data_IF_717620647122
#
_entry.id   IF_717620647122
#
_cell.length_a   1.000
_cell.length_b   1.000
_cell.length_c   1.000
_cell.angle_alpha   90.00
_cell.angle_beta   90.00
_cell.angle_gamma   90.00
#
_symmetry.space_group_name_H-M   'P 1'
#
loop_
_entity.id
_entity.type
_entity.pdbx_description
1 polymer ?
#
# COMPACT_ATOMS: atom_id res chain seq x y z
N UNK A 1 -6.32 7.15 -8.34
CA UNK A 1 -7.10 8.39 -7.68
C UNK A 1 -6.13 8.45 -6.20
N UNK A 2 -5.90 9.49 -5.78
CA UNK A 2 -5.40 9.58 -4.33
C UNK A 2 -6.14 9.21 -3.35
N UNK A 3 -7.93 9.11 -3.78
CA UNK A 3 -8.87 7.93 -2.85
C UNK A 3 -8.25 6.86 -2.47
N UNK A 4 -8.17 6.02 -4.13
CA UNK A 4 -7.60 4.60 -3.96
C UNK A 4 -6.50 4.40 -3.38
N UNK A 5 -5.30 5.45 -3.54
CA UNK A 5 -4.25 5.07 -2.66
C UNK A 5 -4.41 5.35 -1.26
N UNK A 6 -5.48 5.90 -0.81
CA UNK A 6 -5.66 5.87 0.75
C UNK A 6 -6.23 5.28 0.85
N UNK A 7 -7.58 4.25 0.55
CA UNK A 7 -8.10 3.07 0.70
C UNK A 7 -6.91 1.84 0.71
N UNK A 8 -6.16 1.72 -0.31
CA UNK A 8 -5.48 0.41 -0.48
C UNK A 8 -4.20 0.94 0.83
N UNK A 9 -4.42 2.05 1.45
CA UNK A 9 -2.95 2.36 2.54
C UNK A 9 -3.87 1.62 4.13
N UNK A 10 -5.17 2.11 3.75
CA UNK A 10 -6.15 1.74 4.88
C UNK A 10 -6.28 0.24 4.87
N UNK A 11 -6.44 -0.90 3.45
CA UNK A 11 -6.52 -1.98 3.36
C UNK A 11 -5.11 -2.81 3.76
N UNK A 12 -3.79 -2.10 3.62
CA UNK A 12 -2.92 -2.72 3.74
C UNK A 12 -2.64 -2.87 5.45
N UNK A 13 -3.67 -2.48 6.38
CA UNK A 13 -3.46 -1.97 7.83
C UNK A 13 -2.35 -0.92 8.25
N UNK A 14 -2.46 -0.42 7.70
CA UNK A 14 -1.63 1.44 7.78
C UNK A 14 -2.51 2.46 8.67
N UNK A 15 -2.68 2.19 9.59
CA UNK A 15 -4.06 3.49 10.15
C UNK A 15 -3.58 4.94 10.16
N UNK A 16 -3.67 5.94 9.59
CA UNK A 16 -3.29 7.39 10.05
C UNK A 16 -4.29 8.20 10.63
N UNK A 17 -3.87 9.41 11.93
CA UNK A 17 -4.75 10.06 12.39
C UNK A 17 -5.75 11.05 11.81
N UNK A 18 -5.33 11.29 10.37
CA UNK A 18 -6.00 12.26 9.48
C UNK A 18 -6.90 11.38 8.67
N UNK A 19 -8.11 11.99 8.63
CA UNK A 19 -9.24 11.55 7.66
C UNK A 19 -9.21 12.50 5.98
N UNK A 20 -7.99 12.92 5.68
CA UNK A 20 -7.88 13.35 4.77
C UNK A 20 -7.92 12.44 3.99
N UNK A 21 -7.94 11.75 2.34
CA UNK A 21 -7.47 11.02 1.79
C UNK A 21 -6.16 11.68 0.88
N UNK A 22 -6.46 13.19 0.34
CA UNK A 22 -5.01 13.06 -0.01
C UNK A 22 -3.37 13.05 0.68
N UNK A 23 -3.74 13.66 2.02
CA UNK A 23 -2.65 13.91 2.99
C UNK A 23 -2.21 12.02 3.38
N UNK A 24 -3.59 11.55 3.74
CA UNK A 24 -2.97 9.53 3.43
C UNK A 24 -2.57 9.02 2.41
N UNK A 25 -2.77 9.89 0.99
CA UNK A 25 -1.95 9.14 -0.09
C UNK A 25 -1.25 9.46 -0.45
N UNK A 26 -0.57 11.05 0.27
CA UNK A 26 0.63 11.41 0.14
C UNK A 26 1.55 10.66 1.15
N UNK A 27 1.27 10.62 2.26
CA UNK A 27 2.22 9.48 3.33
C UNK A 27 2.09 7.77 3.10
N UNK A 28 1.19 7.28 1.78
CA UNK A 28 1.73 6.02 1.21
C UNK A 28 3.38 6.25 0.42
N UNK A 29 2.67 7.20 -0.38
CA UNK A 29 3.74 7.43 -1.24
C UNK A 29 5.47 8.21 -0.46
N UNK A 30 5.31 8.73 0.44
CA UNK A 30 6.35 8.66 0.89
C UNK A 30 7.09 7.78 1.53
N UNK A 31 5.61 6.88 2.43
CA UNK A 31 6.22 5.35 2.64
C UNK A 31 6.79 4.77 2.14
N UNK A 32 5.96 4.33 0.51
CA UNK A 32 6.19 3.22 -0.02
C UNK A 32 6.68 3.67 -1.72
N UNK A 33 7.23 4.41 -1.80
CA UNK A 33 7.51 4.88 -2.99
C UNK A 33 9.21 5.80 -2.84
N UNK A 34 9.93 5.69 -3.77
CA UNK A 34 11.15 6.58 -3.94
C UNK A 34 10.88 7.98 -4.53
N UNK A 35 9.91 8.44 -5.12
CA UNK A 35 9.95 9.43 -5.99
C UNK A 35 9.05 10.17 -5.02
N UNK A 36 10.16 11.46 -5.90
CA UNK A 36 9.86 12.49 -4.40
C UNK A 36 10.51 13.10 -3.81
N UNK A 37 10.86 14.38 -3.22
CA UNK A 37 11.65 14.73 -1.92
C UNK A 37 10.75 14.49 -0.89
N UNK A 38 10.90 13.54 0.13
CA UNK A 38 10.69 13.87 1.45
C UNK A 38 11.35 14.51 2.81
N UNK A 39 11.20 15.58 2.73
CA UNK A 39 11.55 16.53 3.97
C UNK A 39 11.14 16.02 5.38
N UNK A 40 11.96 15.32 6.60
CA UNK A 40 11.16 14.80 7.52
C UNK A 40 10.90 16.15 8.58
N UNK A 41 12.15 17.00 7.95
CA UNK A 41 12.07 18.35 8.85
C UNK A 41 10.84 19.45 8.30
N UNK A 42 10.91 19.26 7.37
CA UNK A 42 9.81 20.67 6.73
C UNK A 42 8.89 20.80 7.96
N UNK A 43 8.25 22.04 8.07
CA UNK A 43 7.34 22.62 9.18
C UNK A 43 5.65 21.66 8.50
N UNK A 44 5.54 21.45 8.04
CA UNK A 44 4.19 20.80 7.06
C UNK A 44 4.28 19.16 6.27
N UNK A 45 5.53 18.49 6.97
CA UNK A 45 5.66 17.54 6.64
C UNK A 45 4.81 16.17 7.02
N UNK A 46 3.95 15.73 6.07
CA UNK A 46 3.13 15.19 6.24
C UNK A 46 2.92 14.01 7.73
N UNK A 47 4.17 13.68 7.75
CA UNK A 47 4.25 12.59 9.09
C UNK A 47 4.31 13.83 10.52
N UNK A 48 3.79 14.96 10.31
CA UNK A 48 3.96 15.38 11.23
C UNK A 48 2.66 15.54 11.24
N UNK A 49 1.73 15.93 10.08
CA UNK A 49 0.38 16.45 10.07
C UNK A 49 -0.48 15.21 10.31
N UNK A 50 -0.18 14.11 9.67
CA UNK A 50 -1.26 13.08 9.73
C UNK A 50 -0.31 11.90 10.13
N UNK A 51 -0.21 11.97 11.81
CA UNK A 51 0.71 10.64 12.29
C UNK A 51 0.09 9.23 12.19
N UNK A 52 0.77 8.16 12.04
CA UNK A 52 0.89 6.88 12.01
C UNK A 52 0.35 6.20 13.30
N UNK A 53 -0.89 5.89 13.18
CA UNK A 53 -1.32 5.39 14.88
C UNK A 53 -1.41 3.85 14.67
N UNK A 54 -1.25 3.19 13.34
CA UNK A 54 -1.41 1.62 13.64
C UNK A 54 -0.30 1.31 12.74
N UNK A 55 0.93 0.82 12.58
CA UNK A 55 1.56 0.30 11.56
C UNK A 55 1.84 -1.33 11.57
N UNK A 56 1.12 -2.24 10.51
CA UNK A 56 1.22 -3.58 10.40
C UNK A 56 3.31 -4.07 10.66
N UNK A 57 3.50 -5.15 11.46
CA UNK A 57 4.79 -5.57 11.20
C UNK A 57 5.16 -6.21 10.40
N UNK A 58 4.15 -6.65 9.19
CA UNK A 58 4.91 -6.86 7.71
C UNK A 58 4.92 -6.34 7.31
N UNK A 59 4.78 -5.10 6.91
CA UNK A 59 5.05 -4.03 6.14
C UNK A 59 6.31 -3.33 6.72
N UNK A 60 7.17 -3.34 7.87
CA UNK A 60 8.11 -2.78 8.38
C UNK A 60 8.91 -2.89 7.97
N UNK A 61 9.68 -4.06 7.21
CA UNK A 61 10.56 -4.40 6.31
C UNK A 61 10.86 -3.38 4.83
N UNK A 62 9.26 -3.33 4.74
CA UNK A 62 8.82 -3.00 3.17
C UNK A 62 9.60 -1.54 3.15
N UNK A 63 8.78 -1.10 4.38
CA UNK A 63 8.85 0.36 4.19
C UNK A 63 10.40 0.92 4.27
N UNK A 64 11.18 -0.29 5.54
CA UNK A 64 12.69 0.08 5.74
C UNK A 64 13.38 0.24 4.77
N UNK A 65 13.35 -0.74 3.67
CA UNK A 65 14.32 -0.86 2.40
C UNK A 65 13.78 0.22 2.02
N UNK A 66 12.53 0.88 1.32
CA UNK A 66 12.15 1.74 0.54
C UNK A 66 12.56 3.28 1.02
N UNK A 67 12.75 3.46 2.20
CA UNK A 67 13.65 4.52 2.70
C UNK A 67 14.89 4.10 2.90
N UNK A 68 15.66 3.06 3.08
CA UNK A 68 17.27 3.03 2.27
C UNK A 68 17.38 3.17 0.66
N UNK A 69 16.22 2.75 0.11
CA UNK A 69 16.44 3.00 -1.49
C UNK A 69 16.91 4.37 -1.41
N UNK A 70 15.49 5.00 -1.24
CA UNK A 70 15.41 6.60 -1.57
C UNK A 70 16.44 7.35 -1.18
N UNK A 71 17.37 7.14 0.10
CA UNK A 71 18.34 7.73 0.53
C UNK A 71 19.85 7.95 -0.80
N UNK A 72 19.52 6.48 -0.68
CA UNK A 72 20.85 5.62 -1.91
C UNK A 72 20.65 6.33 -3.31
N UNK A 73 19.10 6.59 -3.28
CA UNK A 73 19.36 7.20 -5.29
C UNK A 73 19.63 8.57 -4.69
N UNK A 74 18.61 8.77 -3.85
CA UNK A 74 19.08 11.15 -3.86
C UNK A 74 20.43 10.53 -3.15
N UNK A 75 21.57 10.03 -3.04
CA UNK A 75 23.19 10.74 -2.95
C UNK A 75 23.91 10.26 -4.71
N UNK A 76 22.91 8.75 -5.36
CA UNK A 76 24.07 8.84 -6.32
C UNK A 76 22.86 9.47 -7.69
N UNK A 77 22.44 10.36 -7.03
CA UNK A 77 21.46 11.58 -7.88
C UNK A 77 20.25 11.09 -9.27
N UNK A 78 19.68 9.88 -8.74
CA UNK A 78 19.00 8.97 -9.10
C UNK A 78 17.77 9.27 -9.12
N UNK A 79 17.05 10.42 -10.11
CA UNK A 79 16.04 11.26 -9.51
C UNK A 79 14.35 10.53 -9.85
N UNK A 80 14.58 9.49 -11.02
CA UNK A 80 13.32 8.84 -11.33
C UNK A 80 12.67 7.30 -10.82
N UNK A 81 13.63 7.05 -10.20
CA UNK A 81 13.77 5.27 -9.30
C UNK A 81 12.37 5.58 -8.58
N UNK A 82 11.56 4.42 -9.31
CA UNK A 82 9.98 4.65 -8.00
C UNK A 82 9.73 3.01 -8.06
N UNK A 83 10.51 2.64 -6.78
CA UNK A 83 9.76 1.39 -6.10
C UNK A 83 8.48 1.06 -6.55
N UNK A 84 7.34 2.20 -6.01
CA UNK A 84 6.20 1.75 -6.78
C UNK A 84 5.86 1.07 -8.27
N UNK A 85 6.61 1.60 -9.34
CA UNK A 85 6.76 1.51 -10.80
C UNK A 85 7.67 -0.31 -11.08
N UNK A 86 8.55 -0.31 -9.99
CA UNK A 86 9.19 -1.77 -9.66
C UNK A 86 8.66 -2.80 -9.33
N UNK A 87 7.81 -2.36 -8.24
CA UNK A 87 6.77 -3.15 -8.28
C UNK A 87 5.52 -3.67 -7.79
N UNK A 88 4.99 -2.87 -9.34
CA UNK A 88 3.47 -2.97 -9.91
C UNK A 88 3.67 -4.20 -10.56
N UNK A 89 4.55 -4.75 -11.58
CA UNK A 89 4.21 -5.93 -12.52
C UNK A 89 4.18 -7.37 -11.33
N UNK A 90 5.03 -7.19 -10.02
CA UNK A 90 4.70 -8.43 -9.17
C UNK A 90 3.39 -8.72 -8.56
N UNK A 91 3.08 -7.18 -8.11
CA UNK A 91 1.64 -7.27 -7.43
C UNK A 91 0.63 -7.30 -8.40
N UNK A 92 0.49 -6.88 -9.92
CA UNK A 92 -0.31 -7.22 -10.47
C UNK A 92 -0.45 -8.81 -10.91
N UNK A 93 0.80 -9.57 -10.56
CA UNK A 93 1.29 -10.70 -10.96
C UNK A 93 0.29 -11.77 -9.86
N UNK A 94 0.65 -11.42 -8.69
CA UNK A 94 -0.26 -11.68 -7.34
C UNK A 94 -1.30 -11.34 -7.35
N UNK A 95 -2.22 -10.86 -7.99
CA UNK A 95 -3.64 -10.71 -7.74
C UNK A 95 -3.85 -11.70 -8.43
N UNK A 96 -3.63 -11.15 -9.67
CA UNK A 96 -4.20 -12.73 -10.61
C UNK A 96 -3.81 -13.76 -10.16
N UNK A 97 -2.83 -14.10 -9.13
CA UNK A 97 -2.63 -15.84 -8.93
C UNK A 97 -3.90 -15.61 -7.60
N UNK A 98 -4.19 -14.72 -6.82
CA UNK A 98 -5.13 -14.61 -5.79
C UNK A 98 -6.53 -14.40 -6.47
N UNK A 99 -7.05 -14.32 -7.38
CA UNK A 99 -8.19 -14.70 -7.96
C UNK A 99 -8.59 -15.93 -7.54
N UNK A 100 -9.86 -16.35 -7.48
CA UNK A 100 -10.12 -17.95 -7.67
C UNK A 100 -10.24 -17.70 -9.09
N UNK A 101 -10.10 -18.90 -8.89
CA UNK A 101 -9.80 -20.05 -10.15
C UNK A 101 -11.72 -20.18 -10.72
N UNK A 102 -11.85 -20.33 -11.61
CA UNK A 102 -13.05 -19.98 -12.36
C UNK A 102 -13.87 -21.86 -12.09
N UNK A 103 -12.56 -22.32 -11.33
CA UNK A 103 -13.56 -23.69 -10.56
C UNK A 103 -13.99 -23.37 -9.33
N UNK A 104 -12.98 -23.12 -8.70
CA UNK A 104 -13.01 -22.56 -7.01
C UNK A 104 -14.39 -21.38 -7.00
N UNK A 105 -14.97 -20.67 -8.17
CA UNK A 105 -15.68 -19.90 -8.38
C UNK A 105 -16.98 -20.69 -8.27
N UNK A 106 -17.02 -21.33 -9.35
CA UNK A 106 -18.51 -22.41 -9.45
C UNK A 106 -18.60 -23.35 -8.33
N UNK A 107 -17.30 -23.58 -7.40
CA UNK A 107 -17.90 -24.52 -6.57
C UNK A 107 -18.32 -23.48 -5.02
N UNK A 108 -17.79 -22.91 -4.96
CA UNK A 108 -18.75 -21.70 -4.15
C UNK A 108 -20.21 -21.30 -4.56
N UNK A 109 -20.57 -20.77 -5.65
CA UNK A 109 -21.45 -21.03 -5.92
C UNK A 109 -22.58 -22.00 -5.70
N UNK A 110 -22.10 -23.35 -5.93
CA UNK A 110 -22.67 -24.28 -5.84
C UNK A 110 -22.98 -24.69 -4.24
N UNK A 111 -22.18 -24.34 -3.37
CA UNK A 111 -22.13 -24.48 -2.04
C UNK A 111 -23.05 -23.42 -1.24
N UNK A 112 -23.10 -22.20 -1.91
CA UNK A 112 -24.33 -21.21 -1.73
C UNK A 112 -25.60 -21.22 -2.07
N UNK A 113 -25.90 -22.30 -3.23
CA UNK A 113 -26.56 -22.75 -4.02
C UNK A 113 -27.47 -24.15 -2.98
N UNK A 114 -27.14 -24.79 -2.62
CA UNK A 114 -27.16 -25.97 -1.63
C UNK A 114 -28.43 -25.42 -0.46
N UNK A 115 -30.09 -25.62 -0.48
CA UNK A 115 -29.90 -25.44 0.75
C UNK A 115 -29.68 -26.14 2.18
N UNK A 116 -29.46 -25.08 2.81
CA UNK A 116 -28.99 -25.94 4.25
C UNK A 116 -30.19 -27.01 4.60
N UNK A 117 -29.81 -28.04 4.59
CA UNK A 117 -30.71 -28.92 4.98
C UNK A 117 -30.98 -29.47 6.25
N UNK A 118 -31.98 -28.85 7.10
CA UNK A 118 -31.76 -28.90 8.88
C UNK A 118 -31.25 -28.13 9.66
N UNK A 119 -32.67 -26.89 9.86
CA UNK A 119 -32.91 -26.50 11.15
C UNK A 119 -34.14 -26.18 11.40
#
# INVERSE_FOLDING_TARGET
>A
SQREVALALRAAGVVVSSADPGLAARLASDMFDTLGRVDPWAADSPIKRAGVTTFPKDLFLVLRVTQLLRGLAQTLGVDDFSCARQWAPFAREALRRAEPSAQEEREMLRRFSQPVEGV
#
